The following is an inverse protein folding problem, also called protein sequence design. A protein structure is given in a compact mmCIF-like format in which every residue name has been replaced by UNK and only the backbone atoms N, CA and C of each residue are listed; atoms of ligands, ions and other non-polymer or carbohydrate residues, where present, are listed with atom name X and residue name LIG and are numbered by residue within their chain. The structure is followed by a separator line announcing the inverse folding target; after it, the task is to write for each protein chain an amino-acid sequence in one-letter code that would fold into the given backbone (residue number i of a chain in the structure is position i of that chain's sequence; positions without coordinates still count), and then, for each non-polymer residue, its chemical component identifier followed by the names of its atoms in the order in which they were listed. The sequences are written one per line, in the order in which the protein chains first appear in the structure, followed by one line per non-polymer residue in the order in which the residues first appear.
data_IF_113537223632
#
_entry.id   IF_113537223632
#
_cell.length_a   1.000
_cell.length_b   1.000
_cell.length_c   1.000
_cell.angle_alpha   90.00
_cell.angle_beta   90.00
_cell.angle_gamma   90.00
#
_symmetry.space_group_name_H-M   'P 1'
#
loop_
_entity.id
_entity.type
_entity.pdbx_description
1 polymer ?
#
# COMPACT_ATOMS: atom_id res chain seq x y z
N UNK A 1 -3.84 -58.62 51.65
CA UNK A 1 -4.06 -56.86 52.01
C UNK A 1 -4.24 -56.68 50.19
N UNK A 2 -4.73 -56.07 49.97
CA UNK A 2 -4.29 -55.60 48.59
C UNK A 2 -4.66 -54.07 48.97
N UNK A 3 -3.69 -52.95 48.30
CA UNK A 3 -3.23 -51.50 48.05
C UNK A 3 -3.76 -51.47 46.64
N UNK A 4 -5.06 -50.71 46.82
CA UNK A 4 -5.58 -50.19 45.31
C UNK A 4 -4.60 -48.72 44.98
N UNK A 5 -3.69 -49.05 43.93
CA UNK A 5 -3.12 -47.68 43.83
C UNK A 5 -4.30 -47.12 42.53
N UNK A 6 -4.93 -45.86 42.41
CA UNK A 6 -5.63 -45.43 41.69
C UNK A 6 -4.77 -44.22 41.05
N UNK A 7 -4.09 -44.55 39.86
CA UNK A 7 -3.22 -43.51 38.90
C UNK A 7 -4.58 -42.48 38.36
N UNK A 8 -4.67 -41.15 38.98
CA UNK A 8 -5.30 -40.26 38.70
C UNK A 8 -4.32 -40.19 36.87
N UNK A 9 -4.95 -39.94 36.18
CA UNK A 9 -4.54 -39.49 35.04
C UNK A 9 -5.38 -38.29 34.68
N UNK A 10 -4.64 -37.25 34.73
CA UNK A 10 -4.33 -35.92 34.41
C UNK A 10 -4.33 -35.46 33.06
N UNK A 11 -5.73 -35.16 32.76
CA UNK A 11 -6.11 -34.76 31.46
C UNK A 11 -5.50 -33.38 30.92
N UNK A 12 -4.33 -32.84 30.65
CA UNK A 12 -3.78 -31.58 30.09
C UNK A 12 -4.53 -31.23 28.84
N UNK A 13 -5.16 -30.27 29.00
CA UNK A 13 -5.80 -29.55 27.59
C UNK A 13 -4.89 -28.74 27.45
N UNK A 14 -4.26 -28.85 26.12
CA UNK A 14 -3.43 -28.04 25.04
C UNK A 14 -4.33 -27.14 24.37
N UNK A 15 -4.66 -25.62 25.13
CA UNK A 15 -5.06 -25.16 24.52
C UNK A 15 -4.28 -24.24 23.53
N UNK A 16 -4.53 -25.10 22.05
CA UNK A 16 -3.67 -24.29 21.09
C UNK A 16 -4.17 -22.98 20.71
N UNK A 17 -3.62 -21.92 21.73
CA UNK A 17 -3.67 -20.75 21.02
C UNK A 17 -3.55 -20.13 19.55
N UNK A 18 -4.64 -20.38 18.40
CA UNK A 18 -4.03 -20.12 17.34
C UNK A 18 -3.72 -18.60 16.91
N UNK A 19 -2.49 -17.79 17.37
CA UNK A 19 -2.01 -16.67 17.62
C UNK A 19 -2.54 -15.93 15.94
N UNK A 20 -3.83 -15.59 15.20
CA UNK A 20 -3.51 -15.20 13.85
C UNK A 20 -2.82 -13.66 13.87
N UNK A 21 -1.59 -13.98 13.89
CA UNK A 21 -0.69 -12.50 13.64
C UNK A 21 -1.14 -12.00 12.02
N UNK A 22 -2.45 -11.38 12.22
CA UNK A 22 -2.52 -10.13 11.55
C UNK A 22 -1.35 -9.24 10.99
N UNK A 23 -0.99 -8.86 9.95
CA UNK A 23 0.40 -8.53 9.92
C UNK A 23 0.61 -6.61 10.24
N UNK A 24 1.01 -6.68 11.31
CA UNK A 24 0.39 -5.13 11.88
C UNK A 24 1.64 -4.46 10.86
N UNK A 25 0.68 -3.98 9.80
CA UNK A 25 1.46 -2.55 9.32
C UNK A 25 1.63 -1.61 10.04
N UNK A 26 2.96 -1.83 10.76
CA UNK A 26 3.51 -0.51 10.99
C UNK A 26 3.26 0.41 10.14
N UNK A 27 2.07 1.54 10.94
CA UNK A 27 1.75 2.73 10.67
C UNK A 27 2.94 3.74 10.96
N UNK A 28 3.43 4.67 10.12
CA UNK A 28 4.45 5.43 10.13
C UNK A 28 3.44 6.88 10.82
N UNK A 29 4.09 6.91 11.43
CA UNK A 29 3.29 8.36 12.50
C UNK A 29 3.90 9.55 11.09
N UNK A 30 3.05 10.71 11.14
CA UNK A 30 3.96 11.77 10.25
C UNK A 30 5.33 12.29 10.97
N UNK A 31 5.77 12.22 11.77
CA UNK A 31 7.19 12.22 12.17
C UNK A 31 7.95 11.66 11.54
N UNK A 32 7.44 10.54 11.05
CA UNK A 32 8.72 9.67 11.04
C UNK A 32 9.25 9.81 9.32
N UNK A 33 7.96 10.34 8.98
CA UNK A 33 8.10 10.80 7.66
C UNK A 33 8.80 12.10 7.17
N UNK A 34 8.37 13.00 8.31
CA UNK A 34 9.11 14.33 7.97
C UNK A 34 10.58 14.15 7.94
N UNK A 35 11.63 13.96 6.95
CA UNK A 35 12.56 13.87 6.65
C UNK A 35 13.51 15.16 6.69
N UNK A 36 14.42 15.61 7.51
CA UNK A 36 15.08 16.24 8.06
C UNK A 36 15.56 17.37 7.13
N UNK A 37 14.59 18.00 6.38
CA UNK A 37 14.90 18.58 5.14
C UNK A 37 15.35 19.73 4.80
N UNK A 38 15.97 20.05 6.42
CA UNK A 38 17.08 20.96 6.60
C UNK A 38 18.82 20.82 6.13
N UNK A 39 18.95 19.55 5.97
CA UNK A 39 20.17 18.85 5.30
C UNK A 39 20.13 18.91 3.80
N UNK A 40 18.96 19.04 3.30
CA UNK A 40 18.88 18.74 1.92
C UNK A 40 19.30 19.86 1.00
N UNK A 41 20.56 20.31 0.60
CA UNK A 41 20.36 21.99 0.39
C UNK A 41 19.83 21.88 -1.00
N UNK A 42 19.35 21.39 -1.98
CA UNK A 42 17.96 21.37 -2.85
C UNK A 42 17.45 19.82 -2.73
N UNK A 43 16.11 20.60 -2.89
CA UNK A 43 14.95 19.00 -2.62
C UNK A 43 14.58 18.76 -3.96
N UNK A 44 14.37 17.79 -4.61
CA UNK A 44 14.45 17.11 -5.80
C UNK A 44 12.49 17.29 -6.35
N UNK A 45 12.91 17.28 -7.70
CA UNK A 45 11.33 16.94 -8.33
C UNK A 45 10.90 15.60 -8.23
N UNK A 46 9.77 15.18 -7.90
CA UNK A 46 9.13 13.77 -8.33
C UNK A 46 8.27 14.02 -9.64
N UNK A 47 7.91 12.86 -10.50
CA UNK A 47 6.74 12.76 -11.58
C UNK A 47 6.34 11.44 -10.86
N UNK A 48 5.31 11.11 -10.84
CA UNK A 48 4.52 9.93 -10.60
C UNK A 48 3.46 9.80 -12.02
N UNK A 49 3.88 8.52 -13.01
CA UNK A 49 3.15 8.46 -13.46
C UNK A 49 1.76 7.60 -13.45
N UNK A 50 0.42 7.89 -14.11
CA UNK A 50 -0.75 7.21 -13.69
C UNK A 50 -0.55 5.67 -13.49
N UNK A 51 -1.05 5.05 -12.32
CA UNK A 51 -0.44 3.66 -12.46
C UNK A 51 -1.11 2.71 -13.83
N UNK A 52 -0.46 2.16 -14.02
CA UNK A 52 -0.80 0.85 -15.00
C UNK A 52 -2.31 0.17 -14.30
N UNK A 53 -3.75 -0.18 -14.81
CA UNK A 53 -4.72 -0.72 -13.82
C UNK A 53 -4.34 -1.85 -13.72
N UNK A 54 -3.16 -2.74 -14.70
CA UNK A 54 -2.86 -4.27 -14.13
C UNK A 54 -3.93 -5.04 -15.38
N UNK A 55 -4.75 -4.28 -16.38
CA UNK A 55 -5.89 -5.00 -17.19
C UNK A 55 -4.84 -6.14 -18.51
N UNK A 56 -5.93 -7.03 -18.56
CA UNK A 56 -5.56 -7.54 -20.06
C UNK A 56 -4.91 -7.12 -21.05
N UNK A 57 -6.23 -5.87 -21.36
CA UNK A 57 -6.49 -5.02 -22.45
C UNK A 57 -7.56 -5.72 -23.45
N UNK A 58 -8.49 -6.52 -23.05
CA UNK A 58 -9.40 -6.91 -23.24
C UNK A 58 -10.26 -7.04 -21.91
N UNK A 59 -11.16 -5.88 -22.49
CA UNK A 59 -12.03 -5.32 -20.91
C UNK A 59 -13.60 -6.42 -21.44
N UNK A 60 -13.67 -7.21 -22.30
CA UNK A 60 -14.60 -8.42 -21.95
C UNK A 60 -14.14 -9.54 -21.26
N UNK A 61 -13.02 -10.20 -21.31
CA UNK A 61 -12.34 -11.37 -20.75
C UNK A 61 -11.73 -11.01 -19.56
N UNK A 62 -11.82 -9.02 -19.03
CA UNK A 62 -11.32 -8.38 -17.58
C UNK A 62 -12.76 -8.75 -17.00
N UNK A 63 -13.67 -8.32 -17.12
CA UNK A 63 -15.38 -8.65 -16.73
C UNK A 63 -15.39 -9.76 -16.19
N UNK A 64 -14.93 -11.31 -17.13
CA UNK A 64 -15.59 -12.62 -16.76
C UNK A 64 -14.47 -12.87 -16.20
N UNK A 65 -13.43 -12.26 -15.45
CA UNK A 65 -12.25 -12.51 -14.47
C UNK A 65 -12.66 -11.22 -12.94
N UNK A 66 -14.28 -10.83 -13.44
CA UNK A 66 -14.70 -10.71 -11.88
C UNK A 66 -14.19 -9.05 -12.19
N UNK A 67 -12.98 -8.29 -13.45
CA UNK A 67 -12.36 -6.89 -12.67
C UNK A 67 -13.25 -6.02 -14.08
N UNK A 68 -13.37 -4.69 -13.42
CA UNK A 68 -14.35 -3.48 -13.78
C UNK A 68 -13.18 -2.57 -14.27
N UNK A 69 -13.09 -2.71 -15.88
CA UNK A 69 -11.94 -2.27 -16.61
C UNK A 69 -12.10 -0.84 -16.36
N UNK A 70 -13.90 0.04 -16.35
CA UNK A 70 -14.11 1.37 -16.66
C UNK A 70 -13.07 1.60 -14.58
N UNK A 71 -14.11 1.40 -13.76
CA UNK A 71 -13.54 1.36 -12.33
C UNK A 71 -11.62 1.41 -11.77
N UNK A 72 -11.38 0.19 -12.79
CA UNK A 72 -9.59 -0.06 -12.43
C UNK A 72 -8.78 0.83 -12.85
N UNK A 73 -9.25 1.18 -14.15
CA UNK A 73 -8.76 2.79 -14.48
C UNK A 73 -9.01 4.07 -13.43
N UNK A 74 -9.99 4.32 -12.99
CA UNK A 74 -10.32 5.26 -12.66
C UNK A 74 -9.81 5.30 -10.75
N UNK A 75 -9.59 4.13 -10.39
CA UNK A 75 -8.60 3.72 -9.04
C UNK A 75 -6.98 3.78 -9.48
N UNK A 76 -6.91 3.00 -10.62
CA UNK A 76 -5.24 3.72 -10.95
C UNK A 76 -4.98 5.28 -11.22
N UNK A 77 -5.15 5.98 -11.64
CA UNK A 77 -5.33 7.38 -11.41
C UNK A 77 -5.68 8.12 -10.15
N UNK A 78 -6.70 7.83 -9.22
CA UNK A 78 -6.58 8.23 -7.86
C UNK A 78 -5.63 7.28 -6.91
N UNK A 79 -5.07 5.92 -6.47
CA UNK A 79 -3.87 5.99 -6.40
C UNK A 79 -2.78 6.91 -6.44
N UNK A 80 -2.36 7.30 -8.08
CA UNK A 80 -1.12 7.98 -8.09
C UNK A 80 -1.49 9.84 -7.54
N UNK A 81 -2.75 9.84 -7.71
CA UNK A 81 -3.25 11.46 -6.65
C UNK A 81 -2.67 11.40 -5.64
N UNK A 82 -3.37 9.90 -4.59
CA UNK A 82 -3.23 10.00 -3.22
C UNK A 82 -1.37 10.09 -2.80
N UNK A 83 -0.62 8.79 -3.72
CA UNK A 83 0.70 8.99 -3.61
C UNK A 83 1.35 10.27 -3.40
N UNK A 84 0.88 11.15 -5.14
CA UNK A 84 1.36 12.75 -4.88
C UNK A 84 0.92 12.97 -3.28
N UNK A 85 0.11 13.29 -2.87
CA UNK A 85 -0.55 13.98 -1.65
C UNK A 85 0.54 13.83 -0.56
N UNK A 86 0.51 12.01 -0.06
CA UNK A 86 0.96 11.68 0.57
C UNK A 86 3.17 12.28 0.93
N UNK A 87 3.15 12.47 -0.85
CA UNK A 87 4.39 12.78 -0.70
C UNK A 87 4.53 14.03 -0.32
N UNK A 88 4.15 15.14 -0.83
CA UNK A 88 3.72 16.44 -0.28
C UNK A 88 3.70 16.51 1.09
N UNK A 89 2.99 15.57 1.79
CA UNK A 89 3.07 16.45 3.22
C UNK A 89 4.29 15.60 4.29
N UNK A 90 5.15 15.19 3.41
CA UNK A 90 6.42 14.99 3.68
C UNK A 90 7.25 16.26 3.61
N UNK A 91 6.97 17.11 3.01
CA UNK A 91 8.09 18.25 2.85
C UNK A 91 9.66 18.00 2.36
N UNK A 92 9.54 17.12 1.83
CA UNK A 92 11.17 16.40 1.87
C UNK A 92 11.29 16.93 -0.09
N UNK A 93 10.07 16.78 -0.41
CA UNK A 93 10.41 17.10 -2.22
C UNK A 93 9.88 18.73 -2.48
N UNK A 94 10.63 19.08 -3.74
CA UNK A 94 10.53 20.57 -3.97
C UNK A 94 9.36 20.41 -4.72
N UNK A 95 8.81 19.52 -5.58
CA UNK A 95 7.59 19.40 -6.21
C UNK A 95 7.07 17.88 -6.54
N UNK A 96 6.17 17.18 -6.21
CA UNK A 96 5.65 16.42 -6.24
C UNK A 96 4.02 16.36 -7.91
N UNK A 97 4.71 15.89 -9.21
CA UNK A 97 3.01 16.02 -9.60
C UNK A 97 2.67 14.52 -9.85
N UNK A 98 1.87 14.27 -11.17
CA UNK A 98 1.59 13.03 -11.60
C UNK A 98 0.75 13.50 -13.22
N UNK A 99 1.43 12.39 -13.44
CA UNK A 99 1.48 13.00 -15.22
C UNK A 99 0.63 11.39 -15.92
N UNK A 100 0.52 11.41 -17.18
CA UNK A 100 -0.67 10.20 -17.85
C UNK A 100 0.91 9.44 -18.62
N UNK A 101 2.34 10.41 -18.60
CA UNK A 101 3.35 9.35 -19.17
C UNK A 101 4.88 9.87 -18.59
N UNK A 102 5.66 9.32 -18.46
CA UNK A 102 6.96 8.99 -18.24
C UNK A 102 8.01 10.05 -18.58
N UNK A 103 7.58 11.04 -19.86
CA UNK A 103 8.38 12.01 -21.23
C UNK A 103 8.94 13.44 -20.57
N UNK A 104 8.41 13.24 -19.03
CA UNK A 104 8.98 14.40 -18.21
C UNK A 104 10.30 14.70 -17.85
N UNK A 105 11.33 15.88 -18.02
CA UNK A 105 12.32 15.56 -17.18
C UNK A 105 12.12 16.17 -15.94
N UNK A 106 12.15 14.75 -14.72
CA UNK A 106 12.36 15.18 -13.07
C UNK A 106 13.42 14.57 -12.60
N UNK A 107 13.58 15.06 -11.66
CA UNK A 107 14.71 14.41 -10.72
C UNK A 107 14.39 12.28 -10.44
N UNK A 108 13.42 12.42 -10.20
CA UNK A 108 12.35 10.84 -9.87
C UNK A 108 11.66 10.89 -10.65
N UNK A 109 11.04 9.48 -11.82
CA UNK A 109 9.95 9.33 -11.82
C UNK A 109 9.85 8.00 -11.15
N UNK A 110 8.29 8.09 -10.62
CA UNK A 110 7.67 6.64 -9.92
C UNK A 110 6.57 6.53 -10.75
N UNK A 111 6.50 4.96 -11.43
CA UNK A 111 5.83 4.06 -11.46
C UNK A 111 5.21 3.01 -11.22
N UNK A 112 4.07 2.50 -11.74
CA UNK A 112 3.72 1.20 -10.77
C UNK A 112 2.43 0.63 -11.49
N UNK A 113 1.89 -0.47 -11.30
CA UNK A 113 1.04 -1.15 -11.09
C UNK A 113 -0.28 -1.74 -10.34
N UNK A 114 -1.37 -1.96 -10.50
CA UNK A 114 -2.23 -2.24 -9.64
C UNK A 114 -2.36 -3.54 -9.77
N UNK A 115 -1.86 -4.37 -8.90
CA UNK A 115 -1.97 -5.73 -8.75
C UNK A 115 -3.48 -6.63 -8.69
N UNK A 116 -4.21 -5.76 -7.50
CA UNK A 116 -5.48 -5.90 -6.64
C UNK A 116 -5.79 -4.68 -5.84
N UNK A 117 -7.72 -4.53 -6.17
CA UNK A 117 -7.98 -3.92 -5.74
C UNK A 117 -9.64 -4.16 -5.64
N UNK A 118 -10.21 -4.40 -4.28
CA UNK A 118 -11.28 -5.18 -4.54
C UNK A 118 -12.49 -4.60 -3.26
N UNK A 119 -11.49 -3.40 -2.69
CA UNK A 119 -12.19 -2.76 -1.62
C UNK A 119 -11.85 -3.07 -0.22
N UNK A 120 -11.58 -4.33 0.06
CA UNK A 120 -10.62 -4.98 1.20
C UNK A 120 -9.23 -4.31 0.95
N UNK A 121 -8.71 -5.15 0.15
CA UNK A 121 -7.28 -5.39 -0.40
C UNK A 121 -7.00 -4.18 -1.74
N UNK A 122 -5.29 -3.36 -0.59
CA UNK A 122 -4.75 -2.64 -2.44
C UNK A 122 -3.58 -3.06 -2.09
N UNK A 123 -3.43 -3.58 -3.34
CA UNK A 123 -1.63 -4.13 -3.89
C UNK A 123 -1.52 -3.48 -5.03
N UNK A 124 -0.22 -2.82 -4.75
CA UNK A 124 0.30 -1.41 -5.62
C UNK A 124 1.89 -2.37 -6.05
N UNK A 125 2.39 -2.25 -7.14
CA UNK A 125 4.01 -2.75 -7.24
C UNK A 125 4.24 -1.53 -7.95
N UNK A 126 5.48 -1.07 -7.30
CA UNK A 126 5.95 0.15 -7.55
C UNK A 126 7.36 0.38 -8.00
N UNK A 127 8.18 0.98 -8.84
CA UNK A 127 9.08 1.38 -9.31
C UNK A 127 9.22 2.73 -9.41
N UNK A 128 10.96 2.64 -8.56
CA UNK A 128 10.97 4.48 -8.59
C UNK A 128 12.75 4.26 -9.23
N UNK A 129 12.77 5.49 -10.24
CA UNK A 129 14.31 5.50 -10.78
C UNK A 129 14.53 7.23 -10.72
N UNK A 130 15.85 7.28 -10.88
CA UNK A 130 16.52 8.81 -11.16
C UNK A 130 16.11 9.28 -12.34
N UNK A 131 16.38 10.18 -12.87
CA UNK A 131 17.23 10.94 -14.02
C UNK A 131 18.01 10.12 -14.84
N UNK A 132 18.93 9.24 -14.02
CA UNK A 132 19.62 8.88 -14.94
C UNK A 132 19.03 7.12 -15.56
N UNK A 133 17.95 6.88 -15.07
CA UNK A 133 16.97 5.66 -15.46
C UNK A 133 18.00 4.38 -14.24
N UNK A 134 18.61 4.58 -13.61
CA UNK A 134 18.94 3.86 -12.31
C UNK A 134 17.47 3.80 -10.95
N UNK A 135 17.37 2.32 -10.76
CA UNK A 135 16.08 2.13 -9.82
C UNK A 135 16.70 2.49 -8.84
N UNK A 136 15.79 3.14 -8.07
CA UNK A 136 15.88 3.73 -6.40
C UNK A 136 15.24 2.41 -5.65
N UNK A 137 13.77 2.37 -6.67
CA UNK A 137 13.45 1.18 -6.16
C UNK A 137 12.68 0.03 -7.33
N UNK A 138 12.72 -0.90 -6.80
CA UNK A 138 12.59 -2.29 -8.32
C UNK A 138 11.45 -2.80 -7.90
N UNK A 139 10.15 -2.63 -8.63
CA UNK A 139 8.88 -3.69 -8.08
C UNK A 139 8.61 -4.04 -6.95
N UNK A 140 8.78 -2.93 -6.24
CA UNK A 140 8.23 -3.21 -4.70
C UNK A 140 6.66 -3.49 -4.50
N UNK A 141 6.31 -4.52 -3.82
CA UNK A 141 5.30 -4.83 -3.60
C UNK A 141 4.35 -4.48 -2.52
N UNK A 142 3.84 -3.14 -2.50
CA UNK A 142 3.21 -2.76 -1.42
C UNK A 142 1.87 -3.23 -1.07
N UNK A 143 1.30 -3.61 0.21
CA UNK A 143 -0.08 -4.16 0.19
C UNK A 143 -0.51 -3.67 1.60
N UNK A 144 -2.04 -3.51 1.66
CA UNK A 144 -2.58 -2.99 2.88
C UNK A 144 -4.22 -3.80 2.26
N UNK A 145 -4.41 -4.51 3.59
CA UNK A 145 -5.77 -5.12 4.01
C UNK A 145 -6.15 -3.96 4.81
N UNK A 146 -7.79 -3.35 4.58
CA UNK A 146 -8.64 -2.56 5.53
C UNK A 146 -9.74 -3.40 5.79
N UNK A 147 -9.85 -3.27 7.47
CA UNK A 147 -11.37 -4.34 7.53
C UNK A 147 -12.54 -3.71 7.71
N UNK A 148 -13.41 -4.46 7.51
CA UNK A 148 -14.90 -4.27 7.87
C UNK A 148 -15.03 -3.18 8.91
N UNK A 149 -14.40 -3.27 9.66
CA UNK A 149 -14.58 -2.48 11.09
C UNK A 149 -14.52 -0.74 10.83
N UNK A 150 -13.32 -0.14 9.85
CA UNK A 150 -13.08 0.45 9.21
C UNK A 150 -14.41 1.31 8.74
N UNK A 151 -14.57 0.23 7.83
CA UNK A 151 -16.09 1.38 7.11
C UNK A 151 -17.55 1.33 8.28
N UNK A 152 -17.38 0.95 9.14
CA UNK A 152 -18.67 0.90 10.25
C UNK A 152 -18.45 1.71 11.33
N UNK A 153 -16.86 2.05 11.21
CA UNK A 153 -16.57 3.36 12.60
C UNK A 153 -17.37 4.40 11.98
N UNK A 154 -18.01 5.14 12.70
CA UNK A 154 -18.66 6.69 12.13
C UNK A 154 -17.43 7.24 12.45
N UNK A 155 -16.64 7.61 12.95
CA UNK A 155 -15.19 8.02 13.11
C UNK A 155 -14.26 8.11 11.86
N UNK A 156 -14.20 7.39 11.20
CA UNK A 156 -13.59 6.92 9.96
C UNK A 156 -14.05 7.93 8.89
N UNK A 157 -15.47 8.50 8.98
CA UNK A 157 -16.92 8.83 7.52
C UNK A 157 -15.41 9.42 7.12
N UNK A 158 -15.26 9.99 5.59
CA UNK A 158 -14.79 10.13 4.77
C UNK A 158 -12.99 10.50 4.82
N UNK A 159 -12.65 9.58 5.60
CA UNK A 159 -11.46 8.87 5.74
C UNK A 159 -11.51 8.28 5.03
N UNK A 160 -9.95 7.93 3.88
CA UNK A 160 -9.51 7.16 3.22
C UNK A 160 -8.75 5.50 3.81
N UNK A 161 -9.51 4.67 3.59
CA UNK A 161 -8.79 3.12 4.27
C UNK A 161 -7.59 2.86 3.75
N UNK A 162 -7.12 3.68 2.97
CA UNK A 162 -5.84 3.08 2.67
C UNK A 162 -4.84 4.38 2.63
N UNK A 163 -4.86 5.37 2.96
CA UNK A 163 -3.85 6.29 3.54
C UNK A 163 -2.39 6.18 4.13
N UNK A 164 -3.02 4.86 4.80
CA UNK A 164 -1.43 4.11 5.51
C UNK A 164 -0.71 3.27 4.26
N UNK A 165 -1.21 2.73 3.23
CA UNK A 165 -0.83 2.48 2.06
C UNK A 165 0.42 3.57 1.13
N UNK A 166 -0.41 4.38 0.87
CA UNK A 166 0.30 5.36 0.32
C UNK A 166 1.39 6.61 1.24
N UNK A 167 1.18 6.50 2.43
CA UNK A 167 2.44 6.62 3.51
C UNK A 167 3.31 5.81 3.64
N UNK A 168 3.33 4.71 3.44
CA UNK A 168 4.29 3.75 3.34
C UNK A 168 5.00 3.86 2.45
N UNK A 169 4.55 4.25 1.03
CA UNK A 169 4.98 4.26 -0.59
C UNK A 169 6.15 5.87 0.14
N UNK A 170 5.59 6.78 0.70
CA UNK A 170 5.63 7.81 0.53
C UNK A 170 7.49 8.29 1.40
#
# INVERSE_FOLDING_TARGET
MLKNITKSFALIFILASCESTSPITNSMTYEELELDASTMSTKLDINIVELDPGLSGDDGADRENGLWPELRRAEARRFAVKMMRSLNETNAFANVSVTTNAEFLTDIVIEGTVKESNGEDVHLQITATDSTGKPLIKNKLYKHRTSEYFYQNIRNKGKDPFDVLYRSIA
#
